data_IF_520393808531
#
_entry.id   IF_520393808531
#
_cell.length_a   1.000
_cell.length_b   1.000
_cell.length_c   1.000
_cell.angle_alpha   90.00
_cell.angle_beta   90.00
_cell.angle_gamma   90.00
#
_symmetry.space_group_name_H-M   'P 1'
#
loop_
_entity.id
_entity.type
_entity.pdbx_description
1 polymer ?
#
# COMPACT_ATOMS: atom_id res chain seq x y z
N UNK A 1 0.30 27.95 -5.11
CA UNK A 1 1.09 27.16 -5.70
C UNK A 1 1.11 26.02 -5.57
N UNK A 2 0.59 24.97 -6.18
CA UNK A 2 0.64 23.56 -6.18
C UNK A 2 2.17 22.95 -6.71
N UNK A 3 2.77 22.47 -5.45
CA UNK A 3 4.10 21.86 -5.93
C UNK A 3 3.95 20.72 -6.74
N UNK A 4 4.89 21.13 -8.11
CA UNK A 4 4.26 19.67 -8.97
C UNK A 4 5.59 18.77 -8.26
N UNK A 5 5.39 17.35 -7.97
CA UNK A 5 5.66 16.86 -7.38
C UNK A 5 6.51 16.11 -8.57
N UNK A 6 7.76 16.35 -7.97
CA UNK A 6 8.38 15.63 -9.69
C UNK A 6 8.55 14.33 -8.43
N UNK A 7 8.21 13.31 -9.46
CA UNK A 7 8.23 11.68 -9.17
C UNK A 7 9.74 11.01 -9.39
N UNK A 8 10.84 11.50 -9.99
CA UNK A 8 12.16 11.43 -9.85
C UNK A 8 12.72 12.55 -9.62
N UNK A 9 12.27 13.49 -8.39
CA UNK A 9 13.33 14.37 -7.78
C UNK A 9 14.26 13.23 -7.20
N UNK A 10 15.53 13.03 -7.32
CA UNK A 10 16.51 12.05 -6.38
C UNK A 10 16.03 12.75 -5.04
N UNK A 11 15.55 11.51 -3.95
CA UNK A 11 15.20 11.88 -2.49
C UNK A 11 17.00 11.84 -2.36
N UNK A 12 17.01 13.22 -1.35
CA UNK A 12 17.90 13.79 -0.53
C UNK A 12 18.82 12.54 0.15
N UNK A 13 20.27 12.08 -0.16
CA UNK A 13 20.67 11.24 0.91
C UNK A 13 19.97 11.11 2.26
N UNK A 14 20.33 9.90 3.30
CA UNK A 14 19.89 9.50 4.26
C UNK A 14 21.00 9.43 5.00
N UNK A 15 21.28 11.02 5.56
CA UNK A 15 21.96 11.24 6.82
C UNK A 15 21.34 10.65 8.19
N UNK A 16 21.71 9.87 8.93
CA UNK A 16 21.02 8.92 9.95
C UNK A 16 20.55 8.03 9.88
N UNK A 17 19.83 7.74 11.23
CA UNK A 17 19.00 6.39 11.45
C UNK A 17 18.24 5.92 10.46
N UNK A 18 17.85 6.69 9.51
CA UNK A 18 16.45 6.52 8.72
C UNK A 18 16.90 5.45 7.84
N UNK A 19 17.12 4.62 7.45
CA UNK A 19 17.96 3.35 6.13
C UNK A 19 16.66 2.93 5.28
N UNK A 20 15.68 2.95 6.16
CA UNK A 20 14.28 2.29 4.82
C UNK A 20 14.55 3.22 3.28
N UNK A 21 14.11 4.66 3.67
CA UNK A 21 14.69 5.01 2.13
C UNK A 21 15.46 5.24 1.24
N UNK A 22 16.35 4.14 2.15
CA UNK A 22 17.60 3.98 0.56
C UNK A 22 17.51 2.39 0.50
N UNK A 23 16.78 1.42 0.81
CA UNK A 23 16.83 0.34 0.60
C UNK A 23 16.22 -0.27 -0.67
N UNK A 24 16.29 -1.30 -1.29
CA UNK A 24 15.88 -1.54 -2.25
C UNK A 24 14.39 -1.92 -2.18
N UNK A 25 13.56 -1.41 -3.13
CA UNK A 25 11.74 -1.57 -2.89
C UNK A 25 11.58 -3.13 -2.69
N UNK A 26 12.51 -3.84 -3.67
CA UNK A 26 11.89 -5.43 -3.69
C UNK A 26 12.59 -6.10 -2.08
N UNK A 27 13.38 -5.88 -1.36
CA UNK A 27 13.87 -6.02 0.02
C UNK A 27 12.72 -5.65 0.88
N UNK A 28 12.16 -4.45 0.70
CA UNK A 28 11.42 -3.94 1.61
C UNK A 28 10.07 -4.83 1.70
N UNK A 29 9.61 -5.21 0.32
CA UNK A 29 8.73 -6.29 0.19
C UNK A 29 8.84 -7.82 0.48
N UNK A 30 9.97 -8.60 0.03
CA UNK A 30 10.49 -9.68 0.48
C UNK A 30 10.80 -9.82 2.23
N UNK A 31 11.46 -9.04 2.46
CA UNK A 31 11.41 -9.02 4.21
C UNK A 31 9.74 -9.30 5.31
N UNK A 32 9.09 -8.57 4.53
CA UNK A 32 7.58 -8.73 5.50
C UNK A 32 6.43 -9.83 5.13
N UNK A 33 7.27 -10.42 3.75
CA UNK A 33 5.97 -11.07 3.11
C UNK A 33 6.03 -12.62 3.85
N UNK A 34 7.49 -13.13 3.70
CA UNK A 34 6.82 -14.33 4.95
C UNK A 34 5.97 -14.28 6.59
N UNK A 35 6.25 -13.21 7.13
CA UNK A 35 5.62 -12.69 8.29
C UNK A 35 4.20 -12.93 7.86
N UNK A 36 3.40 -12.17 6.62
CA UNK A 36 2.29 -12.00 6.22
C UNK A 36 1.65 -12.96 5.80
N UNK A 37 2.33 -14.27 5.20
CA UNK A 37 1.90 -15.34 4.69
C UNK A 37 1.47 -16.27 6.30
N UNK A 38 2.48 -16.15 7.07
CA UNK A 38 2.35 -16.93 8.27
C UNK A 38 1.42 -16.24 9.12
N UNK A 39 1.12 -15.45 9.69
CA UNK A 39 0.07 -14.48 10.26
C UNK A 39 -1.24 -15.25 9.47
N UNK A 40 -1.54 -15.57 8.41
CA UNK A 40 -2.92 -15.80 7.73
C UNK A 40 -3.27 -17.24 8.87
N UNK A 41 -2.23 -17.87 9.16
CA UNK A 41 -2.60 -19.29 9.35
C UNK A 41 -1.87 -19.22 11.09
N UNK A 42 -1.57 -18.09 11.87
CA UNK A 42 -1.83 -17.50 13.26
C UNK A 42 -3.55 -17.55 13.75
N UNK A 43 -3.51 -18.31 14.87
CA UNK A 43 -5.28 -18.12 15.38
C UNK A 43 -4.96 -17.44 16.99
N UNK A 44 -4.10 -17.35 17.90
CA UNK A 44 -4.00 -16.53 18.86
C UNK A 44 -3.50 -15.22 18.69
N UNK A 45 -3.69 -14.90 19.72
CA UNK A 45 -3.66 -13.07 20.06
C UNK A 45 -2.09 -12.46 19.90
N UNK A 46 -1.20 -13.17 20.63
CA UNK A 46 0.20 -12.53 20.76
C UNK A 46 1.06 -12.98 19.70
N UNK A 47 0.69 -13.30 18.72
CA UNK A 47 1.42 -13.23 17.71
C UNK A 47 1.10 -12.33 16.40
N UNK A 48 -0.27 -11.79 16.32
CA UNK A 48 -0.70 -10.81 15.42
C UNK A 48 0.01 -9.73 15.57
N UNK A 49 0.12 -9.19 17.70
CA UNK A 49 0.26 -8.70 18.18
C UNK A 49 1.75 -7.87 18.52
N UNK A 50 2.46 -8.82 18.35
CA UNK A 50 4.01 -8.85 18.27
C UNK A 50 4.73 -8.82 17.17
N UNK A 51 4.29 -9.01 15.70
CA UNK A 51 4.18 -8.59 14.38
C UNK A 51 3.96 -7.06 14.53
N UNK A 52 2.65 -6.81 14.56
CA UNK A 52 2.40 -5.76 14.61
C UNK A 52 3.13 -4.59 15.40
N UNK A 53 3.66 -4.47 16.55
CA UNK A 53 4.79 -3.84 17.34
C UNK A 53 5.90 -4.01 16.89
N UNK A 54 6.59 -4.93 15.80
CA UNK A 54 7.67 -5.10 14.83
C UNK A 54 7.44 -4.01 14.06
N UNK A 55 6.01 -4.22 12.99
CA UNK A 55 6.08 -3.27 12.03
C UNK A 55 6.15 -1.74 12.98
N UNK A 56 6.04 -1.25 13.85
CA UNK A 56 5.69 -0.04 14.42
C UNK A 56 6.64 0.33 14.62
N UNK A 57 7.85 -0.26 14.90
CA UNK A 57 9.35 -0.43 15.36
C UNK A 57 10.30 -0.32 14.60
N UNK A 58 10.07 -0.98 12.83
CA UNK A 58 10.95 -0.73 12.27
C UNK A 58 10.24 0.72 11.09
N UNK A 59 8.83 0.76 11.46
CA UNK A 59 8.67 2.15 10.95
C UNK A 59 9.06 3.27 11.61
N UNK A 60 9.36 3.41 12.88
CA UNK A 60 9.75 4.38 13.83
C UNK A 60 11.03 4.70 13.57
N UNK A 61 12.26 3.90 13.21
CA UNK A 61 13.17 3.84 13.47
C UNK A 61 13.69 4.34 12.31
N UNK A 62 13.29 3.36 11.11
CA UNK A 62 13.23 3.37 9.72
C UNK A 62 13.28 4.45 8.60
N UNK A 63 11.77 4.83 8.98
CA UNK A 63 11.18 5.29 7.84
C UNK A 63 11.13 7.14 8.12
N UNK A 64 10.56 8.14 7.37
CA UNK A 64 11.03 9.58 7.28
C UNK A 64 9.70 9.79 7.87
N UNK A 65 8.94 9.58 8.75
CA UNK A 65 7.84 10.15 9.12
C UNK A 65 7.33 11.34 9.34
N UNK A 66 6.60 12.11 8.59
CA UNK A 66 6.02 13.36 9.65
C UNK A 66 5.11 13.01 10.69
N UNK A 67 5.52 14.31 11.88
CA UNK A 67 4.43 14.22 13.10
C UNK A 67 3.12 13.87 13.21
N UNK A 68 2.33 14.07 11.62
CA UNK A 68 0.98 14.37 11.13
C UNK A 68 1.28 12.64 10.69
N UNK A 69 1.84 12.20 9.85
CA UNK A 69 2.09 11.29 9.75
C UNK A 69 1.74 9.83 10.84
N UNK A 70 3.02 10.20 11.64
CA UNK A 70 3.11 9.12 12.84
C UNK A 70 1.14 8.83 13.64
N UNK A 71 1.12 10.33 13.94
CA UNK A 71 -0.27 10.87 14.64
C UNK A 71 -1.10 9.92 14.25
N UNK A 72 -1.50 10.03 12.84
CA UNK A 72 -2.04 9.15 11.46
C UNK A 72 -2.40 7.76 11.94
N UNK A 73 -0.71 7.16 12.24
CA UNK A 73 -0.67 5.69 11.98
C UNK A 73 -0.84 5.02 13.41
N UNK A 74 -0.79 5.86 14.40
CA UNK A 74 -0.59 5.78 16.02
C UNK A 74 -2.45 5.49 16.41
N UNK A 75 -3.12 6.73 15.16
CA UNK A 75 -4.72 6.21 15.92
C UNK A 75 -5.22 5.76 15.07
N UNK A 76 -5.53 5.55 13.57
CA UNK A 76 -5.50 5.13 12.32
C UNK A 76 -5.74 3.56 12.65
N UNK A 77 -4.53 2.93 13.21
CA UNK A 77 -4.53 1.19 13.59
C UNK A 77 -5.14 0.62 14.32
N UNK A 78 -4.45 1.64 15.68
CA UNK A 78 -5.59 0.96 16.83
C UNK A 78 -6.98 1.09 16.89
N UNK A 79 -7.59 2.34 16.32
CA UNK A 79 -8.52 2.68 15.77
C UNK A 79 -9.78 1.72 14.74
N UNK A 80 -8.60 0.86 14.21
CA UNK A 80 -9.29 -0.01 12.99
C UNK A 80 -9.62 -1.58 14.09
N UNK A 81 -8.48 -1.70 14.26
CA UNK A 81 -8.56 -2.42 15.05
C UNK A 81 -9.99 -3.10 16.08
N UNK A 82 -9.78 -1.55 16.95
CA UNK A 82 -10.90 -1.60 17.33
C UNK A 82 -12.25 -1.37 16.98
N UNK A 83 -12.91 -1.13 16.20
CA UNK A 83 -13.55 -1.09 14.70
C UNK A 83 -13.61 -2.72 14.56
N UNK A 84 -12.95 -3.52 13.71
CA UNK A 84 -13.29 -4.37 13.22
C UNK A 84 -13.22 -5.85 14.01
N UNK A 85 -12.29 -4.92 15.56
CA UNK A 85 -12.61 -6.62 16.03
C UNK A 85 -13.30 -6.53 16.64
N UNK A 86 -14.63 -5.10 17.69
CA UNK A 86 -15.87 -5.39 17.84
C UNK A 86 -16.84 -5.77 16.95
N UNK A 87 -15.87 -5.33 15.87
CA UNK A 87 -17.38 -5.78 14.41
C UNK A 87 -17.32 -7.41 14.79
N UNK A 88 -16.17 -8.35 14.11
CA UNK A 88 -16.02 -9.24 14.12
C UNK A 88 -16.46 -10.06 15.52
N UNK A 89 -16.27 -9.23 16.68
CA UNK A 89 -16.71 -10.32 17.62
C UNK A 89 -18.25 -9.96 18.09
N UNK A 90 -19.19 -9.27 17.19
CA UNK A 90 -20.68 -9.11 17.20
C UNK A 90 -21.42 -10.80 15.96
N UNK A 91 -20.57 -10.74 15.42
CA UNK A 91 -20.65 -11.22 13.69
C UNK A 91 -20.25 -12.78 14.55
N UNK A 92 -19.58 -13.10 15.53
CA UNK A 92 -19.43 -14.66 15.61
C UNK A 92 -20.27 -15.46 16.22
N UNK A 93 -20.19 -16.13 15.20
CA UNK A 93 -20.43 -17.70 15.41
C UNK A 93 -20.69 -18.32 16.74
N UNK A 94 -22.11 -17.82 17.56
CA UNK A 94 -22.38 -18.46 18.94
C UNK A 94 -21.90 -19.48 19.17
N UNK A 95 -22.85 -21.09 18.37
CA UNK A 95 -22.55 -22.23 18.61
C UNK A 95 -20.64 -22.26 18.68
N UNK A 96 -20.12 -21.84 18.35
CA UNK A 96 -18.31 -22.17 18.05
C UNK A 96 -17.90 -21.58 20.00
N UNK A 97 -18.74 -20.58 20.05
CA UNK A 97 -18.52 -19.74 21.64
C UNK A 97 -18.96 -19.97 22.76
N UNK A 98 -20.04 -20.60 22.56
CA UNK A 98 -21.22 -20.97 23.56
C UNK A 98 -20.74 -21.70 24.87
N UNK A 99 -19.70 -22.11 25.19
CA UNK A 99 -18.53 -23.03 26.07
C UNK A 99 -18.04 -21.78 26.57
N UNK A 100 -17.93 -20.43 26.49
CA UNK A 100 -17.03 -19.50 27.25
C UNK A 100 -17.80 -18.82 28.00
N UNK A 101 -17.18 -17.72 28.78
CA UNK A 101 -18.01 -16.69 29.46
C UNK A 101 -18.48 -15.89 28.68
N UNK A 102 -20.17 -15.61 29.50
CA UNK A 102 -20.93 -14.68 28.50
C UNK A 102 -20.37 -12.97 29.34
N UNK A 103 -19.89 -12.36 28.59
CA UNK A 103 -19.43 -11.43 28.95
C UNK A 103 -20.28 -10.24 28.68
N UNK A 104 -21.57 -10.20 27.94
CA UNK A 104 -22.46 -9.14 27.46
C UNK A 104 -23.87 -10.09 27.74
N UNK A 105 -25.07 -9.81 28.08
CA UNK A 105 -26.51 -10.51 27.77
C UNK A 105 -27.39 -9.64 27.69
N UNK A 106 -27.67 -9.19 26.51
CA UNK A 106 -28.50 -8.29 25.55
C UNK A 106 -30.22 -9.15 25.45
N UNK A 107 -31.13 -9.56 26.23
CA UNK A 107 -32.03 -10.04 26.13
C UNK A 107 -32.04 -11.66 25.46
N UNK A 108 -32.37 -11.83 24.24
CA UNK A 108 -31.31 -12.93 23.84
C UNK A 108 -30.41 -13.03 23.18
N UNK A 109 -29.66 -12.37 23.02
CA UNK A 109 -28.50 -12.17 22.59
C UNK A 109 -27.04 -12.20 22.60
N UNK A 110 -26.36 -12.91 23.55
CA UNK A 110 -25.05 -12.76 24.56
C UNK A 110 -24.11 -12.99 23.64
N UNK A 111 -22.95 -12.29 24.05
CA UNK A 111 -21.91 -11.51 23.76
C UNK A 111 -20.83 -12.71 24.86
N UNK A 112 -20.52 -13.65 23.98
CA UNK A 112 -19.47 -14.71 24.66
C UNK A 112 -17.98 -14.04 24.60
N UNK A 113 -17.00 -14.14 25.53
CA UNK A 113 -15.78 -14.01 25.94
C UNK A 113 -14.75 -14.70 24.82
N UNK A 114 -15.02 -15.57 24.04
CA UNK A 114 -14.22 -16.09 22.80
C UNK A 114 -14.37 -15.47 22.05
N UNK A 115 -15.85 -14.77 21.50
CA UNK A 115 -16.14 -14.27 20.48
C UNK A 115 -15.24 -12.62 20.42
N UNK A 116 -15.12 -12.18 21.55
CA UNK A 116 -14.15 -11.45 21.34
C UNK A 116 -12.54 -11.04 21.12
N UNK A 117 -12.46 -12.97 22.18
CA UNK A 117 -10.71 -13.23 21.68
C UNK A 117 -10.47 -13.51 20.35
N UNK A 118 -11.47 -14.26 19.58
CA UNK A 118 -11.51 -14.41 18.04
C UNK A 118 -11.46 -13.24 17.06
N UNK A 119 -12.39 -12.45 17.58
CA UNK A 119 -12.58 -10.89 17.26
C UNK A 119 -11.59 -9.80 17.28
N UNK A 120 -10.77 -9.83 18.45
CA UNK A 120 -9.64 -8.78 18.47
C UNK A 120 -8.86 -9.84 17.69
N UNK A 121 -8.21 -10.87 17.60
CA UNK A 121 -7.45 -12.04 16.78
C UNK A 121 -7.21 -11.82 15.59
N UNK A 122 -8.54 -11.78 15.19
CA UNK A 122 -8.77 -11.40 13.75
C UNK A 122 -8.42 -9.89 13.18
N UNK A 123 -8.91 -9.00 14.08
CA UNK A 123 -8.45 -7.82 13.90
C UNK A 123 -7.22 -7.30 14.07
N UNK A 124 -6.51 -7.71 14.78
CA UNK A 124 -4.90 -7.22 15.27
C UNK A 124 -3.66 -8.07 14.17
N UNK A 125 -4.63 -9.36 13.36
CA UNK A 125 -3.77 -9.99 12.14
C UNK A 125 -4.01 -9.42 11.08
N UNK A 126 -5.32 -8.52 10.69
CA UNK A 126 -5.37 -7.66 9.91
C UNK A 126 -4.64 -6.76 9.91
N UNK A 127 -4.50 -5.84 11.33
CA UNK A 127 -3.88 -4.46 11.79
C UNK A 127 -1.65 -4.81 11.58
N UNK A 128 -2.08 -6.32 11.22
CA UNK A 128 0.06 -6.69 11.68
C UNK A 128 0.10 -6.58 10.25
N UNK A 129 -0.50 -7.54 9.60
CA UNK A 129 -0.43 -7.59 7.92
C UNK A 129 -0.87 -6.23 7.11
N UNK A 130 -1.47 -5.15 7.53
CA UNK A 130 -1.10 -3.87 6.68
C UNK A 130 0.10 -2.68 7.06
N UNK A 131 0.13 -3.38 8.89
CA UNK A 131 1.44 -2.25 9.41
C UNK A 131 2.52 -2.54 8.24
N UNK A 132 2.67 -4.29 8.26
CA UNK A 132 3.53 -4.77 7.61
C UNK A 132 3.73 -4.10 6.27
N UNK A 133 2.75 -4.18 5.21
CA UNK A 133 2.48 -3.59 4.08
C UNK A 133 3.20 -1.89 3.78
N UNK A 134 2.69 -1.66 5.19
CA UNK A 134 3.32 -0.11 5.50
C UNK A 134 4.64 -0.10 5.69
N UNK A 135 5.55 -0.67 5.57
CA UNK A 135 7.13 -0.74 5.76
C UNK A 135 7.43 -0.39 4.42
N UNK A 136 6.89 -1.17 3.53
CA UNK A 136 7.47 -0.72 1.94
C UNK A 136 6.50 0.15 1.17
N UNK A 137 5.14 0.51 1.74
CA UNK A 137 4.37 1.42 1.07
C UNK A 137 4.47 2.92 1.23
N UNK A 138 5.24 2.98 2.24
CA UNK A 138 5.27 4.67 2.98
C UNK A 138 7.06 4.93 2.69
N UNK A 139 7.83 3.84 2.48
CA UNK A 139 8.93 4.46 2.22
C UNK A 139 9.60 3.94 0.73
N UNK A 140 8.57 3.54 -0.29
CA UNK A 140 9.02 3.10 -1.46
C UNK A 140 8.17 3.85 -2.52
N UNK A 141 9.18 5.01 -3.81
CA UNK A 141 8.32 5.01 -5.09
C UNK A 141 8.00 3.95 -6.21
N UNK A 142 6.95 4.26 -6.25
CA UNK A 142 6.14 3.54 -7.48
C UNK A 142 7.14 3.64 -8.76
N UNK A 143 7.64 4.11 -9.20
CA UNK A 143 8.49 4.54 -10.16
C UNK A 143 9.97 3.51 -9.74
N UNK A 144 10.59 3.30 -8.60
CA UNK A 144 11.84 2.83 -8.41
C UNK A 144 11.27 1.19 -8.07
N UNK A 145 10.21 0.69 -7.59
CA UNK A 145 9.10 -0.72 -7.12
C UNK A 145 9.63 -0.95 -8.64
N UNK A 146 8.74 -0.31 -9.99
CA UNK A 146 9.09 -0.87 -11.09
C UNK A 146 10.25 -1.16 -12.12
N UNK A 147 11.54 -0.45 -11.18
CA UNK A 147 12.67 -0.44 -11.78
C UNK A 147 13.50 -1.43 -10.85
N UNK A 148 12.78 -1.90 -10.04
CA UNK A 148 13.31 -2.80 -9.46
C UNK A 148 13.04 -4.42 -9.92
N UNK A 149 11.79 -4.18 -10.26
CA UNK A 149 11.06 -5.31 -11.09
C UNK A 149 11.77 -5.63 -12.50
N UNK A 150 12.25 -4.55 -13.39
CA UNK A 150 12.37 -5.12 -14.31
C UNK A 150 14.07 -5.21 -14.37
N UNK A 151 14.83 -5.09 -13.27
CA UNK A 151 16.33 -4.69 -13.20
C UNK A 151 16.86 -6.25 -12.42
N UNK A 152 15.93 -6.43 -11.18
CA UNK A 152 16.03 -7.34 -10.49
C UNK A 152 15.65 -9.16 -11.25
N UNK A 153 14.32 -9.43 -10.95
CA UNK A 153 13.03 -10.08 -11.29
C UNK A 153 12.93 -10.22 -12.92
N UNK A 154 13.71 -9.39 -13.49
CA UNK A 154 13.67 -9.49 -15.36
C UNK A 154 12.74 -9.72 -16.03
N UNK A 155 11.93 -8.49 -15.13
CA UNK A 155 10.27 -8.48 -16.12
C UNK A 155 10.43 -7.76 -17.31
N UNK A 156 10.01 -7.90 -18.56
CA UNK A 156 10.52 -7.55 -19.73
C UNK A 156 10.04 -5.86 -19.80
N UNK A 157 11.30 -5.32 -20.61
CA UNK A 157 11.39 -3.47 -20.29
C UNK A 157 10.48 -3.01 -20.97
N UNK A 158 9.60 -3.58 -21.61
CA UNK A 158 8.22 -2.98 -22.34
C UNK A 158 7.10 -3.37 -21.03
N UNK A 159 7.00 -4.13 -20.84
CA UNK A 159 6.04 -3.70 -19.35
C UNK A 159 6.62 -2.78 -18.30
N UNK A 160 7.76 -2.89 -17.77
CA UNK A 160 8.27 -2.12 -16.86
C UNK A 160 8.02 -0.59 -16.79
N UNK A 161 8.51 -0.36 -18.84
CA UNK A 161 8.62 1.03 -19.22
C UNK A 161 7.05 1.42 -19.48
N UNK A 162 5.79 0.71 -19.87
CA UNK A 162 4.07 0.60 -19.30
C UNK A 162 4.05 1.02 -18.50
N UNK A 163 4.94 0.61 -17.12
CA UNK A 163 4.17 0.99 -16.06
C UNK A 163 4.55 2.97 -15.28
N UNK A 164 6.28 2.71 -15.93
CA UNK A 164 6.74 4.05 -15.51
C UNK A 164 5.92 4.90 -16.61
N UNK A 165 5.64 4.91 -17.88
CA UNK A 165 4.75 5.45 -18.64
C UNK A 165 3.21 6.09 -17.81
N UNK A 166 2.62 5.07 -17.14
CA UNK A 166 1.76 5.33 -16.21
C UNK A 166 1.90 6.35 -15.71
N UNK A 167 2.67 6.09 -14.32
CA UNK A 167 2.80 6.78 -13.17
C UNK A 167 3.35 8.39 -13.39
N UNK A 168 4.09 8.58 -14.85
CA UNK A 168 3.98 10.27 -15.26
C UNK A 168 2.99 10.56 -16.30
N UNK A 169 1.82 9.53 -16.98
CA UNK A 169 0.44 9.97 -17.27
C UNK A 169 -0.75 11.04 -15.87
N UNK A 170 -0.58 10.10 -14.94
CA UNK A 170 -1.14 10.53 -13.89
C UNK A 170 -1.51 11.84 -13.90
N UNK A 171 -0.13 12.58 -13.14
CA UNK A 171 -0.36 13.99 -13.26
C UNK A 171 -1.02 14.54 -14.35
N UNK A 172 -0.66 14.01 -15.45
CA UNK A 172 -0.90 14.61 -16.43
C UNK A 172 -2.76 14.52 -17.08
N UNK A 173 -3.01 13.33 -16.67
CA UNK A 173 -4.97 12.97 -16.70
C UNK A 173 -5.49 13.94 -15.55
N UNK A 174 -4.73 14.26 -13.91
CA UNK A 174 -5.55 15.36 -13.32
C UNK A 174 -5.49 16.39 -14.01
N UNK A 175 -4.40 17.03 -14.38
CA UNK A 175 -4.59 18.29 -15.13
C UNK A 175 -5.72 18.06 -16.20
N UNK A 176 -5.84 17.39 -17.26
CA UNK A 176 -6.27 17.52 -18.16
C UNK A 176 -8.00 17.07 -17.87
N UNK A 177 -8.41 16.50 -16.46
CA UNK A 177 -9.70 16.65 -15.88
C UNK A 177 -9.64 17.65 -15.15
N UNK A 178 -9.45 18.43 -14.67
CA UNK A 178 -9.53 19.48 -14.01
C UNK A 178 -10.06 21.10 -15.38
N UNK A 179 -8.77 21.38 -16.44
CA UNK A 179 -9.50 21.53 -18.06
C UNK A 179 -10.40 21.22 -18.37
N UNK A 180 -11.28 19.96 -18.32
CA UNK A 180 -12.75 19.31 -18.67
C UNK A 180 -13.52 19.74 -17.66
N UNK A 181 -13.13 19.85 -16.45
CA UNK A 181 -14.51 20.16 -15.30
C UNK A 181 -14.65 22.11 -15.53
N UNK A 182 -13.73 22.32 -15.87
CA UNK A 182 -13.36 23.91 -15.72
C UNK A 182 -14.12 24.40 -16.95
N UNK A 183 -14.01 23.70 -18.35
CA UNK A 183 -14.82 23.76 -19.40
C UNK A 183 -16.37 23.38 -19.52
N UNK A 184 -16.69 23.01 -18.97
CA UNK A 184 -18.38 22.20 -18.38
C UNK A 184 -18.60 23.17 -17.44
N UNK A 185 -18.00 23.65 -16.60
CA UNK A 185 -18.53 24.93 -15.82
C UNK A 185 -19.01 26.26 -16.71
N UNK A 186 -18.30 26.46 -17.15
CA UNK A 186 -18.31 27.91 -18.44
C UNK A 186 -19.53 27.54 -19.93
N UNK A 187 -19.88 26.70 -20.23
CA UNK A 187 -20.89 25.34 -20.78
C UNK A 187 -22.39 25.60 -19.80
N UNK A 188 -21.99 26.03 -18.37
CA UNK A 188 -23.43 26.16 -17.47
C UNK A 188 -23.97 24.27 -17.45
N UNK A 189 -23.45 23.32 -17.53
CA UNK A 189 -23.21 22.34 -17.33
C UNK A 189 -23.73 21.99 -15.65
N UNK A 190 -24.32 22.68 -15.39
CA UNK A 190 -24.47 22.00 -13.40
C UNK A 190 -26.31 21.16 -13.78
N UNK A 191 -25.48 20.20 -14.10
CA UNK A 191 -26.72 18.77 -14.16
C UNK A 191 -27.28 19.15 -12.23
N UNK A 192 -27.69 20.15 -11.61
CA UNK A 192 -28.30 20.22 -10.30
C UNK A 192 -27.36 19.90 -8.80
N UNK A 193 -27.79 19.91 -8.18
CA UNK A 193 -27.16 19.63 -6.84
C UNK A 193 -27.60 18.21 -6.21
N UNK A 194 -26.69 16.79 -5.90
CA UNK A 194 -26.72 16.12 -4.89
C UNK A 194 -26.10 14.59 -5.77
N UNK A 195 -26.14 13.83 -5.38
CA UNK A 195 -25.70 12.32 -5.45
C UNK A 195 -25.28 11.95 -7.15
N UNK A 196 -26.65 11.80 -7.90
CA UNK A 196 -26.89 11.33 -8.87
C UNK A 196 -26.62 12.33 -9.69
N UNK A 197 -27.20 14.11 -9.80
CA UNK A 197 -26.52 14.87 -10.39
C UNK A 197 -24.60 14.69 -10.65
N UNK A 198 -23.88 14.49 -9.56
CA UNK A 198 -22.52 14.12 -9.23
C UNK A 198 -22.07 13.17 -10.23
N UNK A 199 -22.90 11.98 -10.30
CA UNK A 199 -22.73 11.01 -11.07
C UNK A 199 -22.95 10.95 -12.62
N UNK A 200 -23.90 11.86 -13.16
CA UNK A 200 -24.30 12.40 -14.21
C UNK A 200 -23.23 12.88 -14.76
N UNK A 201 -22.76 13.87 -13.94
CA UNK A 201 -21.20 14.82 -14.73
C UNK A 201 -20.07 14.02 -14.64
N UNK A 202 -19.77 13.08 -13.85
CA UNK A 202 -18.53 12.03 -13.99
C UNK A 202 -18.80 11.88 -15.43
N UNK A 203 -20.06 11.04 -15.55
CA UNK A 203 -20.01 10.11 -17.08
C UNK A 203 -20.07 11.49 -18.28
N UNK A 204 -20.28 12.91 -17.80
CA UNK A 204 -19.75 13.82 -19.13
C UNK A 204 -18.30 13.65 -19.16
N UNK A 205 -17.73 14.36 -18.31
CA UNK A 205 -16.05 14.19 -18.34
C UNK A 205 -15.41 13.30 -18.76
N UNK A 206 -15.34 11.51 -18.40
CA UNK A 206 -15.14 10.21 -18.79
C UNK A 206 -14.70 10.30 -20.62
N UNK A 207 -15.69 10.84 -20.91
CA UNK A 207 -15.69 10.60 -22.63
C UNK A 207 -14.45 11.66 -23.21
N UNK A 208 -14.48 12.94 -22.45
CA UNK A 208 -13.44 13.64 -23.30
C UNK A 208 -12.05 13.27 -22.45
N UNK A 209 -12.49 13.00 -21.07
CA UNK A 209 -10.68 12.57 -20.45
C UNK A 209 -10.45 11.10 -21.82
N UNK A 210 -11.28 10.16 -21.57
CA UNK A 210 -10.84 8.97 -22.61
C UNK A 210 -10.33 9.24 -23.71
N UNK A 211 -10.70 10.48 -24.46
CA UNK A 211 -10.61 11.13 -26.13
C UNK A 211 -9.30 11.48 -25.38
N UNK A 212 -8.77 11.98 -24.95
CA UNK A 212 -7.67 12.74 -24.77
C UNK A 212 -6.83 11.72 -24.16
N UNK A 213 -7.15 10.54 -23.49
CA UNK A 213 -5.80 9.29 -22.96
C UNK A 213 -5.66 8.64 -24.98
N UNK A 214 -6.57 8.38 -25.23
CA UNK A 214 -6.29 7.32 -26.63
C UNK A 214 -5.34 8.60 -27.46
N UNK A 215 -5.47 10.04 -27.66
CA UNK A 215 -4.68 11.00 -28.97
C UNK A 215 -3.17 10.64 -27.92
N UNK A 216 -3.21 11.17 -26.44
CA UNK A 216 -1.82 11.23 -26.35
C UNK A 216 -1.16 9.34 -26.32
N UNK A 217 -1.89 8.62 -26.27
CA UNK A 217 -0.88 7.02 -26.19
C UNK A 217 -0.50 6.78 -27.03
N UNK A 218 -1.49 7.38 -28.59
CA UNK A 218 -1.33 7.39 -30.40
C UNK A 218 0.26 7.80 -30.40
N UNK A 219 0.24 9.33 -29.99
CA UNK A 219 1.63 10.07 -29.80
C UNK A 219 2.59 9.67 -29.15
N UNK A 220 2.34 8.96 -27.71
CA UNK A 220 3.82 8.43 -27.31
C UNK A 220 4.17 7.18 -28.08
N UNK A 221 2.92 6.36 -28.77
CA UNK A 221 3.33 4.76 -29.50
C UNK A 221 4.36 5.53 -30.81
N UNK A 222 3.42 6.27 -31.53
CA UNK A 222 4.35 6.86 -32.55
C UNK A 222 5.57 7.48 -32.12
N UNK A 223 5.90 8.25 -31.21
CA UNK A 223 7.01 8.59 -30.79
C UNK A 223 8.67 7.79 -30.49
N UNK A 224 7.64 6.70 -29.82
CA UNK A 224 8.67 5.17 -28.79
C UNK A 224 9.02 4.70 -30.00
N UNK A 225 7.98 4.55 -31.26
CA UNK A 225 8.49 3.91 -32.08
C UNK A 225 9.30 4.27 -32.74
N UNK A 226 9.51 5.60 -33.53
CA UNK A 226 10.02 6.75 -33.73
C UNK A 226 11.73 7.11 -33.56
N UNK A 227 11.69 6.11 -31.98
CA UNK A 227 12.41 6.36 -31.42
C UNK A 227 13.35 4.54 -31.21
N UNK A 228 12.87 4.24 -32.24
CA UNK A 228 12.93 2.49 -31.73
C UNK A 228 13.02 1.69 -30.72
N UNK A 229 12.02 2.58 -29.97
CA UNK A 229 11.81 1.48 -28.92
C UNK A 229 11.16 -0.11 -29.32
N UNK A 230 12.04 -1.29 -28.71
CA UNK A 230 11.73 -2.65 -29.13
C UNK A 230 12.80 -2.58 -29.86
N UNK A 231 13.34 -1.88 -30.87
CA UNK A 231 14.41 -2.48 -32.14
C UNK A 231 15.45 -4.21 -30.92
N UNK A 232 15.51 -3.76 -29.66
CA UNK A 232 16.21 -4.80 -28.92
C UNK A 232 16.20 -5.50 -28.08
N UNK A 233 16.38 -6.52 -27.37
CA UNK A 233 16.06 -7.98 -26.81
C UNK A 233 16.29 -6.95 -24.98
N UNK A 234 17.20 -6.48 -25.31
CA UNK A 234 17.82 -5.91 -23.57
C UNK A 234 17.87 -4.20 -24.15
N UNK A 235 17.80 -3.37 -22.85
CA UNK A 235 17.91 -2.30 -22.92
C UNK A 235 18.94 -2.06 -21.68
N UNK A 236 19.97 -0.71 -21.83
CA UNK A 236 20.22 -0.14 -21.03
C UNK A 236 19.44 0.64 -20.02
N UNK A 237 19.56 0.69 -18.69
CA UNK A 237 19.06 1.45 -17.63
C UNK A 237 19.52 2.46 -17.38
N UNK A 238 18.97 3.62 -17.68
CA UNK A 238 19.93 5.32 -16.87
C UNK A 238 19.21 5.37 -15.40
N UNK A 239 18.42 5.17 -14.78
CA UNK A 239 18.85 4.57 -13.84
C UNK A 239 18.76 3.50 -13.06
N UNK A 240 19.74 3.12 -11.89
CA UNK A 240 19.71 1.65 -11.57
C UNK A 240 19.63 1.89 -9.98
N UNK A 241 18.61 0.98 -9.95
CA UNK A 241 18.11 0.81 -8.41
C UNK A 241 18.93 -0.83 -8.02
N UNK A 242 20.36 -1.06 -7.56
CA UNK A 242 21.07 -1.87 -7.28
C UNK A 242 20.45 -2.51 -6.19
N UNK A 243 20.76 -4.03 -6.01
CA UNK A 243 20.54 -4.49 -4.84
C UNK A 243 21.39 -4.77 -4.42
N UNK A 244 21.82 -4.32 -2.82
CA UNK A 244 23.11 -3.95 -2.12
C UNK A 244 23.50 -4.86 -1.39
N UNK A 245 24.51 -4.99 -0.40
CA UNK A 245 24.57 -5.79 0.74
C UNK A 245 23.33 -5.53 1.93
N UNK A 246 23.21 -4.50 2.01
CA UNK A 246 22.60 -3.20 3.20
C UNK A 246 20.92 -4.22 2.85
N UNK A 247 20.45 -4.45 1.96
CA UNK A 247 19.35 -5.21 1.21
C UNK A 247 19.11 -6.61 1.64
N UNK A 248 20.36 -7.08 1.79
CA UNK A 248 20.48 -8.50 1.99
C UNK A 248 20.09 -8.74 4.06
N UNK A 249 20.96 -7.50 4.60
CA UNK A 249 21.40 -7.55 5.80
C UNK A 249 19.74 -7.35 6.19
N UNK A 250 18.93 -6.38 5.76
CA UNK A 250 17.74 -5.94 5.86
C UNK A 250 16.82 -6.99 6.15
N UNK A 251 16.39 -7.90 4.76
CA UNK A 251 15.69 -9.07 4.88
C UNK A 251 15.98 -10.50 5.66
N UNK A 252 17.46 -10.80 5.83
CA UNK A 252 17.70 -11.47 6.76
C UNK A 252 17.76 -11.64 8.04
N UNK A 253 18.03 -10.18 8.75
CA UNK A 253 17.56 -9.54 10.03
C UNK A 253 16.06 -9.77 10.36
N UNK A 254 15.15 -9.12 9.28
CA UNK A 254 13.75 -9.13 9.84
C UNK A 254 13.12 -10.49 9.47
N UNK A 255 13.91 -11.68 8.71
CA UNK A 255 13.32 -13.29 8.76
C UNK A 255 13.86 -13.85 10.35
N UNK A 256 14.91 -13.46 10.75
CA UNK A 256 15.35 -14.13 11.64
C UNK A 256 14.59 -13.46 12.95
N UNK A 257 14.39 -12.09 12.86
CA UNK A 257 13.53 -11.51 14.08
C UNK A 257 11.90 -11.91 14.20
N UNK A 258 11.74 -12.22 13.00
CA UNK A 258 10.26 -13.05 12.64
C UNK A 258 10.30 -14.43 12.76
N UNK A 259 11.33 -15.03 12.86
CA UNK A 259 11.55 -16.30 12.78
C UNK A 259 11.40 -16.55 14.31
N UNK A 260 12.18 -15.94 15.09
CA UNK A 260 12.58 -15.53 16.86
C UNK A 260 10.96 -15.33 17.24
N UNK A 261 10.26 -14.00 17.02
CA UNK A 261 8.90 -13.88 17.13
C UNK A 261 8.33 -15.21 17.28
N UNK A 262 7.95 -16.40 16.07
CA UNK A 262 7.08 -17.48 15.94
C UNK A 262 7.53 -18.34 17.15
N UNK A 263 8.89 -18.26 17.15
CA UNK A 263 9.38 -19.51 18.14
C UNK A 263 9.03 -19.18 19.47
N UNK A 264 9.00 -17.66 19.72
CA UNK A 264 8.50 -16.95 21.36
C UNK A 264 7.14 -17.06 21.54
N UNK A 265 6.38 -17.01 20.36
CA UNK A 265 4.89 -16.89 20.43
C UNK A 265 4.48 -18.59 20.97
N UNK A 266 5.20 -19.40 20.54
CA UNK A 266 4.66 -20.33 21.27
C UNK A 266 3.13 -21.57 20.39
N UNK A 267 3.05 -21.01 19.52
CA UNK A 267 1.48 -21.67 18.95
C UNK A 267 1.96 -21.60 17.34
N UNK A 268 2.06 -23.03 17.53
CA UNK A 268 1.57 -23.73 16.11
C UNK A 268 0.81 -24.25 16.41
#
# INVERSE_FOLDING_TARGET
MTVAIDPYAEAAPSRGLRFLPALNPLAKIAAPLPAMIALVFARDLVTPLSFLVLAYAVLLVGARLSGRMLGLLALAIPASVLVIGLGFSVWADAARVDQSVAVLQLGGWTLYGGALATGFSTALRLGAIVSLALVGGLTTTGPDLVRSLVQQLRVPYRIGYTALAAFRFVPRFGHELEIIRQAHRVRGAHGGRGPLAAAARWGGYVVPLLAGAIRHAERVALAMDARAFGAHPTRTERHLVPFRARDAVFVVAFWTASAALFLLAGSW
#
